data_IF_685988355024
#
_entry.id   IF_685988355024
#
_cell.length_a   1.000
_cell.length_b   1.000
_cell.length_c   1.000
_cell.angle_alpha   90.00
_cell.angle_beta   90.00
_cell.angle_gamma   90.00
#
_symmetry.space_group_name_H-M   'P 1'
#
loop_
_entity.id
_entity.type
_entity.pdbx_description
1 polymer ?
#
# COMPACT_ATOMS: atom_id res chain seq x y z
N UNK A 1 44.58 -0.86 -28.86
CA UNK A 1 44.70 0.03 -27.56
C UNK A 1 43.27 0.28 -27.59
N UNK A 2 42.59 0.09 -26.69
CA UNK A 2 42.01 0.02 -25.40
C UNK A 2 40.94 1.31 -25.18
N UNK A 3 40.32 1.81 -24.47
CA UNK A 3 38.90 1.18 -24.20
C UNK A 3 38.00 2.22 -23.86
N UNK A 4 36.53 1.85 -23.28
CA UNK A 4 35.36 2.16 -23.24
C UNK A 4 35.35 3.52 -22.42
N UNK A 5 34.39 4.34 -22.55
CA UNK A 5 33.69 5.03 -21.86
C UNK A 5 32.02 5.30 -22.04
N UNK A 6 31.13 4.23 -21.11
CA UNK A 6 29.80 4.42 -21.35
C UNK A 6 29.61 5.36 -20.11
N UNK A 7 28.86 6.37 -20.41
CA UNK A 7 28.04 7.64 -19.42
C UNK A 7 26.71 6.84 -19.18
N UNK A 8 26.78 6.30 -17.91
CA UNK A 8 24.95 6.33 -17.36
C UNK A 8 24.50 7.29 -16.96
N UNK A 9 23.10 7.71 -17.70
CA UNK A 9 22.53 8.83 -17.49
C UNK A 9 21.96 8.70 -15.98
N UNK A 10 22.48 9.39 -14.93
CA UNK A 10 22.44 9.61 -13.86
C UNK A 10 20.91 10.30 -13.89
N UNK A 11 20.11 9.39 -13.00
CA UNK A 11 18.76 9.73 -12.50
C UNK A 11 18.85 11.07 -11.34
N UNK A 12 18.62 11.68 -11.70
CA UNK A 12 18.88 13.04 -10.27
C UNK A 12 17.61 12.36 -9.00
N UNK A 13 17.72 12.07 -7.91
CA UNK A 13 17.36 11.64 -6.24
C UNK A 13 17.39 13.07 -5.85
N UNK A 14 16.23 13.37 -5.75
CA UNK A 14 15.75 14.94 -4.87
C UNK A 14 15.90 14.36 -3.02
N UNK A 15 17.10 15.34 -2.94
CA UNK A 15 17.39 15.28 -1.88
C UNK A 15 16.27 15.94 -0.71
N UNK A 16 16.77 15.08 0.26
CA UNK A 16 15.87 14.94 1.75
C UNK A 16 16.97 14.49 3.09
N UNK A 17 18.24 15.28 2.89
CA UNK A 17 18.61 14.92 4.41
C UNK A 17 19.27 16.41 4.92
N UNK A 18 18.61 17.25 5.69
CA UNK A 18 19.45 18.10 6.99
C UNK A 18 18.43 18.04 7.97
N UNK A 19 18.75 17.12 8.84
CA UNK A 19 19.13 18.04 9.51
C UNK A 19 20.01 17.20 11.17
N UNK A 20 21.04 17.04 12.13
CA UNK A 20 21.18 15.98 12.91
C UNK A 20 20.33 16.67 13.91
N UNK A 21 20.53 16.18 15.31
CA UNK A 21 20.24 16.35 16.57
C UNK A 21 18.99 16.96 17.35
N UNK A 22 17.91 16.83 17.49
CA UNK A 22 17.21 17.53 18.62
C UNK A 22 16.53 16.18 19.55
N UNK A 23 16.80 15.74 21.07
CA UNK A 23 15.91 14.80 21.84
C UNK A 23 14.66 15.09 22.35
N UNK A 24 13.58 13.89 22.03
CA UNK A 24 12.51 13.83 23.06
C UNK A 24 11.19 13.03 22.07
N UNK A 25 11.06 11.90 22.24
CA UNK A 25 9.58 11.15 22.01
C UNK A 25 8.89 11.89 21.78
N UNK A 26 8.45 11.99 20.17
CA UNK A 26 6.79 11.75 19.73
C UNK A 26 7.45 11.62 18.00
N UNK A 27 7.29 10.17 17.70
CA UNK A 27 7.62 9.47 16.38
C UNK A 27 6.64 10.25 15.96
N UNK A 28 6.66 11.13 14.94
CA UNK A 28 6.36 11.56 13.68
C UNK A 28 6.41 10.63 12.78
N UNK A 29 5.76 9.96 12.58
CA UNK A 29 6.39 8.78 10.83
C UNK A 29 5.62 9.66 10.08
N UNK A 30 6.89 10.03 8.79
CA UNK A 30 6.56 10.89 7.91
C UNK A 30 5.27 10.28 6.90
N UNK A 31 4.35 11.03 7.11
CA UNK A 31 3.08 10.56 5.92
C UNK A 31 3.88 9.98 4.52
N UNK A 32 3.51 8.68 4.19
CA UNK A 32 4.26 8.62 3.13
C UNK A 32 3.32 9.57 2.04
N UNK A 33 4.16 9.70 1.39
CA UNK A 33 3.19 10.12 -0.20
C UNK A 33 2.76 9.87 -1.16
N UNK A 34 1.85 8.76 -0.85
CA UNK A 34 1.02 7.79 -2.04
C UNK A 34 1.14 7.95 -3.40
N UNK A 35 0.49 8.99 -3.29
CA UNK A 35 0.13 9.84 -4.86
C UNK A 35 1.42 10.02 -5.66
N UNK A 36 2.71 10.43 -4.87
CA UNK A 36 3.86 10.42 -6.20
C UNK A 36 4.82 9.34 -5.62
N UNK A 37 5.17 8.60 -4.81
CA UNK A 37 5.89 7.54 -4.75
C UNK A 37 5.40 6.29 -4.81
N UNK A 38 6.08 5.32 -5.27
CA UNK A 38 5.39 3.64 -5.45
C UNK A 38 6.31 3.25 -4.01
N UNK A 39 5.76 3.12 -3.08
CA UNK A 39 6.61 1.97 -2.09
C UNK A 39 6.35 0.32 -2.22
N UNK A 40 7.09 -0.10 -1.93
CA UNK A 40 7.39 -1.83 -1.91
C UNK A 40 6.01 -2.03 -0.53
N UNK A 41 5.37 -3.44 -1.11
CA UNK A 41 4.44 -3.95 0.09
C UNK A 41 4.70 -4.16 1.58
N UNK A 42 5.88 -4.19 1.85
CA UNK A 42 6.99 -4.55 2.79
C UNK A 42 6.65 -3.27 3.84
N UNK A 43 7.10 -1.76 3.53
CA UNK A 43 7.11 -0.47 3.73
C UNK A 43 5.59 -0.10 3.97
N UNK A 44 4.67 -0.60 2.93
CA UNK A 44 2.99 0.17 3.22
C UNK A 44 2.60 -1.01 4.73
N UNK A 45 3.14 -2.44 4.71
CA UNK A 45 2.72 -2.89 5.67
C UNK A 45 3.12 -2.72 6.86
N UNK A 46 4.51 -2.15 7.22
CA UNK A 46 5.10 -1.46 8.36
C UNK A 46 3.91 -0.20 8.74
N UNK A 47 3.63 0.68 7.69
CA UNK A 47 3.16 1.55 8.21
C UNK A 47 1.59 1.50 8.08
N UNK A 48 0.71 0.70 8.16
CA UNK A 48 -0.42 0.31 7.67
C UNK A 48 -1.45 1.45 8.67
N UNK A 49 -1.11 1.64 9.78
CA UNK A 49 -1.73 1.89 10.75
C UNK A 49 -1.91 3.86 10.41
N UNK A 50 -0.89 4.43 9.58
CA UNK A 50 -0.71 5.94 8.93
C UNK A 50 -0.60 6.15 7.77
N UNK A 51 -1.65 4.93 7.21
CA UNK A 51 -1.99 5.23 5.82
C UNK A 51 -3.28 5.12 5.31
N UNK A 52 -3.91 5.84 4.27
CA UNK A 52 -5.40 5.67 4.50
C UNK A 52 -5.48 4.54 2.83
N UNK A 53 -6.23 3.80 3.48
CA UNK A 53 -6.36 2.40 2.95
C UNK A 53 -6.73 2.47 1.43
N UNK A 54 -7.86 3.62 1.06
CA UNK A 54 -8.24 4.18 -0.41
C UNK A 54 -7.58 4.98 -0.83
N UNK A 55 -6.56 6.00 -0.18
CA UNK A 55 -5.57 6.46 -0.97
C UNK A 55 -4.74 5.12 -1.93
N UNK A 56 -4.28 4.67 -0.56
CA UNK A 56 -3.20 3.23 -0.87
C UNK A 56 -4.10 2.70 -2.24
N UNK A 57 -5.07 1.88 -2.30
CA UNK A 57 -5.87 1.48 -3.30
C UNK A 57 -6.01 1.58 -4.54
N UNK A 58 -5.69 3.24 -4.87
CA UNK A 58 -6.09 3.82 -5.62
C UNK A 58 -4.73 4.50 -5.97
N UNK A 59 -3.54 4.12 -5.66
CA UNK A 59 -2.14 5.17 -6.15
C UNK A 59 -1.28 3.72 -6.11
N UNK A 60 -1.35 2.93 -5.13
CA UNK A 60 -0.15 1.61 -4.83
C UNK A 60 -0.11 0.82 -6.13
N UNK A 61 0.67 -0.23 -5.94
CA UNK A 61 0.44 -1.35 -6.64
C UNK A 61 0.56 -2.51 -6.19
N UNK A 62 -0.56 -3.04 -5.11
CA UNK A 62 -1.04 -4.08 -4.07
C UNK A 62 -0.75 -5.71 -4.31
N UNK A 63 -0.92 -6.26 -3.81
CA UNK A 63 -0.76 -7.67 -3.95
C UNK A 63 -2.40 -7.90 -3.33
N UNK A 64 -3.03 -9.01 -3.80
CA UNK A 64 -4.11 -9.81 -3.61
C UNK A 64 -3.66 -10.06 -1.65
N UNK A 65 -3.39 -10.29 -1.59
CA UNK A 65 -2.88 -10.82 0.24
C UNK A 65 -3.18 -8.85 1.13
N UNK A 66 -2.57 -8.08 0.80
CA UNK A 66 -2.53 -6.98 1.22
C UNK A 66 -3.79 -6.33 1.17
N UNK A 67 -3.74 -6.73 -0.03
CA UNK A 67 -5.94 -5.88 -0.35
C UNK A 67 -7.07 -6.79 0.74
N UNK A 68 -6.81 -8.24 1.09
CA UNK A 68 -7.91 -8.74 1.93
C UNK A 68 -7.62 -8.68 3.31
N UNK A 69 -6.44 -8.66 3.55
CA UNK A 69 -5.28 -8.35 5.24
C UNK A 69 -5.72 -6.81 5.42
N UNK A 70 -6.18 -5.35 4.48
CA UNK A 70 -5.99 -4.39 5.04
C UNK A 70 -6.86 -3.36 3.68
N UNK A 71 -6.83 -3.64 3.09
CA UNK A 71 -8.00 -3.21 2.17
C UNK A 71 -9.37 -2.91 2.31
N UNK A 72 -9.41 -4.56 2.86
CA UNK A 72 -11.15 -4.90 2.50
C UNK A 72 -11.37 -5.38 4.06
N UNK A 73 -10.25 -4.83 4.73
CA UNK A 73 -10.77 -5.07 6.16
C UNK A 73 -11.19 -3.61 6.82
N UNK A 74 -12.21 -3.51 7.64
CA UNK A 74 -13.11 -2.64 8.26
C UNK A 74 -12.06 -1.79 9.42
N UNK A 75 -11.48 -2.66 9.96
CA UNK A 75 -10.49 -2.06 11.22
C UNK A 75 -9.74 -1.18 10.99
N UNK A 76 -9.10 -1.20 8.86
CA UNK A 76 -8.38 -0.45 8.55
C UNK A 76 -8.55 0.97 8.49
N UNK A 77 -9.97 0.94 7.51
CA UNK A 77 -10.77 1.91 7.15
C UNK A 77 -11.15 2.91 7.95
N UNK A 78 -10.72 3.99 7.07
CA UNK A 78 -10.68 5.88 7.66
C UNK A 78 -11.59 6.51 7.99
N UNK A 79 -13.35 6.23 8.06
CA UNK A 79 -14.68 6.38 7.73
C UNK A 79 -15.64 5.45 7.79
N UNK A 80 -16.62 5.38 8.64
CA UNK A 80 -17.92 4.37 8.57
C UNK A 80 -18.41 4.39 6.42
N UNK A 81 -18.24 5.71 6.06
CA UNK A 81 -18.67 6.10 4.42
C UNK A 81 -17.54 4.52 3.54
N UNK A 82 -16.49 4.34 3.70
CA UNK A 82 -15.24 3.60 2.97
C UNK A 82 -16.27 2.28 3.36
N UNK A 83 -16.88 2.07 4.26
CA UNK A 83 -16.84 0.02 4.76
C UNK A 83 -18.26 0.33 3.76
N UNK A 84 -18.97 1.18 3.18
CA UNK A 84 -20.06 0.81 1.67
C UNK A 84 -19.12 0.85 0.67
N UNK A 85 -18.22 1.41 0.65
CA UNK A 85 -17.54 2.12 -0.75
C UNK A 85 -16.21 1.21 -1.02
N UNK A 86 -15.80 0.62 -0.27
CA UNK A 86 -14.13 0.00 -0.57
C UNK A 86 -14.79 -2.34 -0.18
N UNK A 87 -15.29 -2.77 -1.59
CA UNK A 87 -14.90 -3.66 -1.69
C UNK A 87 -14.49 -4.52 -2.93
N UNK A 88 -14.50 -5.64 -2.88
CA UNK A 88 -13.57 -6.38 -4.00
C UNK A 88 -13.83 -5.95 -5.10
N UNK A 89 -15.21 -5.51 -5.27
CA UNK A 89 -15.13 -4.86 -7.03
C UNK A 89 -14.94 -3.48 -7.17
N UNK A 90 -14.58 -3.38 -5.79
CA UNK A 90 -13.89 -1.66 -6.26
C UNK A 90 -12.35 -1.39 -6.08
N UNK A 91 -11.74 -3.15 -5.40
CA UNK A 91 -10.07 -3.07 -5.66
C UNK A 91 -9.89 -3.41 -6.80
N UNK A 92 -10.97 -4.81 -7.63
CA UNK A 92 -10.67 -5.14 -8.75
C UNK A 92 -10.25 -3.87 -10.02
N UNK A 93 -11.35 -2.57 -9.75
CA UNK A 93 -11.24 -1.74 -10.57
C UNK A 93 -10.04 -1.13 -10.80
N UNK A 94 -9.64 -0.53 -9.33
CA UNK A 94 -8.39 0.07 -8.98
C UNK A 94 -7.06 -0.53 -9.35
N UNK A 95 -7.37 -2.02 -9.28
CA UNK A 95 -5.81 -3.23 -9.42
C UNK A 95 -6.19 -4.15 -10.36
N UNK A 96 -6.30 -3.62 -11.55
CA UNK A 96 -6.87 -4.55 -13.04
C UNK A 96 -5.87 -5.36 -13.18
N UNK A 97 -4.54 -5.41 -12.69
CA UNK A 97 -3.47 -6.66 -12.41
C UNK A 97 -4.06 -8.10 -11.75
N UNK A 98 -5.47 -7.29 -10.47
CA UNK A 98 -5.55 -8.97 -9.47
C UNK A 98 -6.96 -9.17 -10.30
N UNK A 99 -6.84 -10.75 -9.91
CA UNK A 99 -8.10 -11.35 -10.90
C UNK A 99 -8.74 -11.67 -9.45
N UNK A 100 -10.44 -11.86 -9.44
CA UNK A 100 -11.57 -12.56 -8.10
C UNK A 100 -10.68 -13.37 -7.59
N UNK A 101 -10.68 -14.63 -8.42
CA UNK A 101 -9.88 -15.62 -8.33
C UNK A 101 -8.38 -15.40 -7.58
N UNK A 102 -7.75 -14.43 -7.33
CA UNK A 102 -6.64 -13.87 -6.48
C UNK A 102 -6.97 -13.33 -5.28
N UNK A 103 -8.36 -12.80 -4.96
CA UNK A 103 -8.87 -12.03 -4.22
C UNK A 103 -9.40 -13.27 -3.13
N UNK A 104 -10.38 -13.74 -3.55
CA UNK A 104 -10.92 -15.46 -3.06
C UNK A 104 -10.21 -16.23 -2.83
N UNK A 105 -8.98 -16.13 -3.13
CA UNK A 105 -7.94 -17.26 -2.83
C UNK A 105 -7.04 -16.68 -1.67
N UNK A 106 -7.11 -15.27 -1.33
CA UNK A 106 -6.14 -14.55 -0.15
C UNK A 106 -7.96 -14.98 1.31
N UNK A 107 -8.93 -14.68 0.97
CA UNK A 107 -9.72 -14.72 1.75
C UNK A 107 -9.93 -15.94 2.19
N UNK A 108 -9.64 -17.77 1.49
CA UNK A 108 -9.99 -18.81 1.98
C UNK A 108 -8.77 -18.94 2.93
N UNK A 109 -7.44 -17.77 2.63
CA UNK A 109 -7.14 -18.34 4.01
C UNK A 109 -6.55 -17.63 5.34
N UNK A 110 -7.12 -16.60 5.23
CA UNK A 110 -7.51 -15.75 6.51
C UNK A 110 -8.37 -16.49 7.25
N UNK A 111 -9.70 -16.94 6.75
CA UNK A 111 -10.52 -17.64 7.03
C UNK A 111 -10.49 -19.48 6.93
N UNK A 112 -9.99 -19.39 8.35
CA UNK A 112 -10.11 -20.47 8.76
C UNK A 112 -11.61 -20.70 9.18
N UNK A 113 -12.34 -20.44 8.32
CA UNK A 113 -14.22 -20.57 8.69
C UNK A 113 -14.54 -19.63 9.20
N UNK A 114 -14.13 -18.40 9.40
CA UNK A 114 -14.69 -16.87 10.01
C UNK A 114 -14.73 -15.99 9.09
N UNK A 115 -14.50 -15.48 7.87
CA UNK A 115 -14.05 -14.39 7.22
C UNK A 115 -15.19 -13.23 7.05
N UNK A 116 -15.29 -12.13 7.69
CA UNK A 116 -15.81 -11.23 7.53
C UNK A 116 -15.54 -10.90 5.75
N UNK A 117 -17.04 -11.40 5.27
CA UNK A 117 -16.85 -10.66 3.73
C UNK A 117 -18.35 -10.01 3.67
N UNK A 118 -18.60 -8.96 4.40
CA UNK A 118 -19.89 -7.92 4.25
C UNK A 118 -20.03 -7.72 3.12
N UNK A 119 -20.82 -8.35 2.30
CA UNK A 119 -21.32 -7.68 0.98
C UNK A 119 -20.84 -8.38 -0.30
N UNK A 120 -21.62 -10.15 -0.32
CA UNK A 120 -21.88 -10.05 -1.75
C UNK A 120 -22.97 -9.69 -2.11
#
# INVERSE_FOLDING_TARGET
MSESEKTVSEQIIPEQITNENSITSHIHHPRLYLRKIKYDIEILEENVDYINMKECVNTQVLTAEFCVKYVLNEDYMSCIEDTYCINYGYVLQRQPHLTKEDIFREYAKINNGKGYCHGI
#
